data_IF_738781266599
#
_entry.id   IF_738781266599
#
_cell.length_a   1.000
_cell.length_b   1.000
_cell.length_c   1.000
_cell.angle_alpha   90.00
_cell.angle_beta   90.00
_cell.angle_gamma   90.00
#
_symmetry.space_group_name_H-M   'P 1'
#
loop_
_entity.id
_entity.type
_entity.pdbx_description
1 polymer ?
#
# COMPACT_ATOMS: atom_id res chain seq x y z
N UNK A 1 -3.14 12.23 -14.93
CA UNK A 1 -2.38 10.90 -15.32
C UNK A 1 -3.08 10.07 -13.84
N UNK A 2 -3.87 9.05 -14.13
CA UNK A 2 -4.62 8.42 -13.31
C UNK A 2 -3.31 7.69 -12.02
N UNK A 3 -3.61 7.40 -10.70
CA UNK A 3 -2.42 6.28 -10.12
C UNK A 3 -2.94 5.32 -10.05
N UNK A 4 -4.17 4.95 -10.38
CA UNK A 4 -4.50 3.23 -10.41
C UNK A 4 -4.88 3.22 -9.33
N UNK A 5 -4.36 1.56 -8.03
CA UNK A 5 -4.24 1.52 -7.06
C UNK A 5 -3.05 2.00 -6.48
N UNK A 6 -2.48 2.81 -6.77
CA UNK A 6 -0.86 3.30 -6.35
C UNK A 6 -1.76 4.66 -5.91
N UNK A 7 -0.44 4.34 -4.65
CA UNK A 7 -1.31 5.60 -3.34
C UNK A 7 -0.15 6.79 -3.75
N UNK A 8 -0.92 8.01 -3.51
CA UNK A 8 -0.25 9.54 -3.84
C UNK A 8 1.45 9.28 -2.68
N UNK A 9 1.96 10.16 -3.18
CA UNK A 9 3.06 10.16 -2.01
C UNK A 9 2.57 11.09 -0.53
N UNK A 10 2.22 11.57 -0.45
CA UNK A 10 1.44 11.68 1.10
C UNK A 10 0.73 10.65 1.93
N UNK A 11 -0.16 10.19 0.90
CA UNK A 11 -0.66 8.69 1.20
C UNK A 11 0.38 7.49 1.76
N UNK A 12 1.23 7.09 0.47
CA UNK A 12 2.38 6.42 0.99
C UNK A 12 3.19 6.10 2.30
N UNK A 13 3.54 7.81 2.65
CA UNK A 13 4.38 8.32 3.92
C UNK A 13 3.55 7.93 5.11
N UNK A 14 2.12 8.34 5.03
CA UNK A 14 1.46 8.03 5.92
C UNK A 14 1.40 6.20 6.26
N UNK A 15 1.09 5.25 5.37
CA UNK A 15 1.20 4.34 5.35
C UNK A 15 2.10 3.33 5.89
N UNK A 16 2.97 4.12 5.55
CA UNK A 16 4.45 3.82 5.81
C UNK A 16 4.66 3.96 7.70
N UNK A 17 4.36 5.33 8.05
CA UNK A 17 4.01 5.17 9.33
C UNK A 17 3.01 4.53 10.21
N UNK A 18 1.84 4.31 9.59
CA UNK A 18 1.52 3.28 9.88
C UNK A 18 1.57 1.87 10.87
N UNK A 19 2.80 1.39 9.48
CA UNK A 19 3.05 -0.17 9.34
C UNK A 19 4.34 0.08 10.30
N UNK A 20 5.25 0.96 10.53
CA UNK A 20 6.48 0.98 11.41
C UNK A 20 6.29 0.88 12.95
N UNK A 21 5.17 2.34 12.85
CA UNK A 21 5.24 2.61 14.28
C UNK A 21 3.82 2.00 15.02
N UNK A 22 2.57 1.84 14.19
CA UNK A 22 1.05 1.60 15.06
C UNK A 22 1.72 0.21 15.52
N UNK A 23 0.33 -0.62 15.87
CA UNK A 23 -1.04 -0.02 15.81
C UNK A 23 -1.36 1.00 16.14
N UNK A 24 -2.78 1.76 16.08
CA UNK A 24 -3.60 2.01 16.84
C UNK A 24 -2.59 3.47 17.64
N UNK A 25 -2.49 4.63 15.85
CA UNK A 25 -1.70 5.41 16.25
C UNK A 25 -2.56 7.00 15.86
N UNK A 26 -2.55 8.14 16.62
CA UNK A 26 -3.58 9.21 16.58
C UNK A 26 -3.27 9.60 15.57
N UNK A 27 -3.99 11.09 14.97
CA UNK A 27 -3.41 11.88 14.09
C UNK A 27 -2.09 12.40 14.47
N UNK A 28 -2.23 13.08 15.67
CA UNK A 28 -1.13 13.64 16.00
C UNK A 28 0.24 12.51 16.23
N UNK A 29 0.32 11.13 16.67
CA UNK A 29 1.18 9.89 16.82
C UNK A 29 1.77 10.28 15.14
N UNK A 30 0.26 10.11 14.29
CA UNK A 30 1.17 9.69 12.88
C UNK A 30 1.90 10.93 12.71
N UNK A 31 1.46 12.13 12.68
CA UNK A 31 2.75 13.87 12.42
C UNK A 31 3.84 13.58 13.46
N UNK A 32 4.10 12.94 14.46
CA UNK A 32 5.20 12.95 15.17
C UNK A 32 6.47 12.21 14.58
N UNK A 33 5.41 11.06 14.25
CA UNK A 33 6.72 9.59 13.40
C UNK A 33 6.77 10.22 11.75
N UNK A 34 6.17 11.04 11.21
CA UNK A 34 6.17 10.64 10.02
C UNK A 34 7.71 11.12 9.30
N UNK A 35 8.41 10.96 8.80
CA UNK A 35 9.32 11.08 8.08
C UNK A 35 9.74 12.45 6.71
N UNK A 36 10.40 13.62 6.86
CA UNK A 36 10.09 14.31 5.72
C UNK A 36 8.79 15.18 5.54
N UNK A 37 8.55 15.10 6.43
CA UNK A 37 7.05 16.31 6.33
C UNK A 37 7.00 17.05 7.09
N UNK A 38 7.93 18.04 7.29
CA UNK A 38 7.92 18.82 8.89
C UNK A 38 6.82 19.95 8.74
N UNK A 39 6.27 20.44 7.58
CA UNK A 39 5.56 21.37 7.87
C UNK A 39 3.85 21.34 7.20
N UNK A 40 3.55 20.11 7.27
CA UNK A 40 2.03 19.66 7.32
C UNK A 40 0.78 19.99 8.04
N UNK A 41 0.17 20.80 7.54
CA UNK A 41 -1.08 20.85 9.11
C UNK A 41 -1.39 19.64 9.20
N UNK A 42 -2.04 19.95 10.58
CA UNK A 42 -2.77 18.27 11.38
C UNK A 42 -4.01 17.64 10.43
N UNK A 43 -4.69 19.10 9.54
CA UNK A 43 -6.02 18.88 9.49
C UNK A 43 -5.59 18.08 7.73
N UNK A 44 -4.69 18.29 6.87
CA UNK A 44 -3.96 17.56 5.74
C UNK A 44 -3.44 15.95 6.10
N UNK A 45 -2.98 16.00 7.34
CA UNK A 45 -2.68 14.65 8.04
C UNK A 45 -4.02 13.84 8.02
N UNK A 46 -5.08 14.61 8.86
CA UNK A 46 -6.40 13.95 9.48
C UNK A 46 -7.44 14.10 7.46
N UNK A 47 -7.16 14.38 6.73
CA UNK A 47 -7.72 14.19 5.45
C UNK A 47 -7.26 12.87 5.05
N UNK A 48 -5.60 13.05 5.29
CA UNK A 48 -5.58 11.63 4.22
C UNK A 48 -5.71 10.51 4.95
N UNK A 49 -5.45 10.57 6.60
CA UNK A 49 -5.97 9.39 7.19
C UNK A 49 -7.38 8.96 7.01
N UNK A 50 -8.40 10.26 6.86
CA UNK A 50 -9.65 9.56 6.74
C UNK A 50 -10.06 9.05 5.70
N UNK A 51 -9.26 9.55 4.49
CA UNK A 51 -9.33 8.88 2.94
C UNK A 51 -8.52 7.64 2.76
N UNK A 52 -7.60 7.15 3.39
CA UNK A 52 -7.14 6.13 3.83
C UNK A 52 -8.10 5.05 4.36
N UNK A 53 -8.56 5.21 5.56
CA UNK A 53 -9.93 4.36 5.75
C UNK A 53 -11.06 4.56 5.13
N UNK A 54 -11.80 5.26 4.08
CA UNK A 54 -12.59 5.15 3.03
C UNK A 54 -12.21 4.17 2.33
N UNK A 55 -10.98 4.02 1.84
CA UNK A 55 -10.30 3.35 0.80
C UNK A 55 -10.32 1.89 1.30
N UNK A 56 -10.19 1.57 2.50
CA UNK A 56 -9.90 0.52 3.24
C UNK A 56 -8.71 -0.16 3.66
N UNK A 57 -8.32 0.82 3.51
CA UNK A 57 -6.41 0.65 3.65
C UNK A 57 -5.88 0.76 5.21
N UNK A 58 -7.03 1.74 5.61
CA UNK A 58 -6.49 1.76 7.35
C UNK A 58 -8.16 1.23 7.98
N UNK A 59 -7.75 1.30 9.47
CA UNK A 59 -9.13 1.06 9.98
C UNK A 59 -8.51 2.00 10.97
N UNK A 60 -10.04 3.00 11.75
CA UNK A 60 -10.19 3.72 12.70
C UNK A 60 -10.77 3.42 13.62
N UNK A 61 -10.46 3.40 14.52
CA UNK A 61 -11.29 2.78 15.97
C UNK A 61 -11.45 4.13 17.13
N UNK A 62 -12.58 4.34 17.82
CA UNK A 62 -12.62 4.97 18.78
C UNK A 62 -12.14 5.25 19.95
N UNK A 63 -11.14 6.07 20.51
CA UNK A 63 -11.07 5.80 21.95
C UNK A 63 -10.97 7.31 22.26
N UNK A 64 -11.63 7.36 23.10
CA UNK A 64 -12.56 8.95 23.73
C UNK A 64 -12.65 9.82 22.76
N UNK A 65 -12.05 10.86 22.76
CA UNK A 65 -12.22 12.22 21.80
C UNK A 65 -11.61 12.36 20.78
N UNK A 66 -10.84 10.85 20.69
CA UNK A 66 -9.69 10.80 19.26
C UNK A 66 -10.25 9.37 18.53
N UNK A 67 -9.66 9.65 17.28
CA UNK A 67 -9.11 8.52 16.48
C UNK A 67 -8.35 8.02 16.13
N UNK A 68 -8.04 6.59 16.20
CA UNK A 68 -6.91 5.70 16.06
C UNK A 68 -7.10 5.06 14.69
N UNK A 69 -6.05 5.14 14.13
CA UNK A 69 -6.01 4.51 12.93
C UNK A 69 -4.55 3.11 12.91
N UNK A 70 -5.11 2.25 12.27
CA UNK A 70 -4.20 0.79 12.16
C UNK A 70 -4.03 0.54 10.79
N UNK A 71 -3.28 0.58 10.27
CA UNK A 71 -3.08 -0.38 8.89
C UNK A 71 -3.75 -1.29 8.92
N UNK A 72 -5.06 -1.65 7.76
CA UNK A 72 -5.47 -2.29 7.89
C UNK A 72 -5.39 -4.20 6.73
N UNK A 73 -4.11 -3.70 6.00
CA UNK A 73 -3.40 -5.36 5.54
C UNK A 73 -1.68 -4.68 5.34
N UNK A 74 -1.13 -5.38 5.29
CA UNK A 74 0.59 -5.46 4.91
C UNK A 74 1.10 -4.88 3.87
N UNK A 75 2.01 -4.61 3.45
CA UNK A 75 2.85 -4.05 2.68
C UNK A 75 2.82 -4.99 1.56
N UNK A 76 2.53 -5.71 1.84
CA UNK A 76 2.83 -6.79 0.67
C UNK A 76 1.57 -7.07 0.13
N UNK A 77 0.49 -7.27 1.02
CA UNK A 77 -1.06 -7.51 0.43
C UNK A 77 -1.24 -6.02 -0.12
N UNK A 78 -0.84 -4.90 0.04
CA UNK A 78 -1.12 -3.90 -0.65
C UNK A 78 -0.48 -3.22 -2.18
N UNK A 79 0.84 -4.01 -1.86
CA UNK A 79 1.84 -3.92 -2.99
C UNK A 79 0.61 -4.91 -4.30
N UNK A 80 0.00 -5.97 -3.42
CA UNK A 80 -0.35 -7.14 -4.66
C UNK A 80 -1.67 -6.77 -5.02
N UNK A 81 -2.39 -5.73 -4.26
CA UNK A 81 -3.80 -5.05 -4.80
C UNK A 81 -3.02 -4.07 -5.75
N UNK A 82 -2.22 -3.32 -5.82
CA UNK A 82 -1.83 -3.04 -6.79
C UNK A 82 -1.54 -3.31 -8.29
N UNK A 83 -0.85 -3.98 -8.35
CA UNK A 83 -0.23 -5.05 -9.12
C UNK A 83 -1.38 -5.66 -9.83
N UNK A 84 -2.34 -6.14 -9.29
CA UNK A 84 -3.58 -6.76 -9.53
C UNK A 84 -4.16 -5.62 -10.66
N UNK A 85 -4.61 -4.50 -9.66
CA UNK A 85 -5.45 -3.28 -10.64
C UNK A 85 -4.75 -2.93 -12.50
N UNK A 86 -3.13 -2.91 -12.04
CA UNK A 86 -2.83 -2.48 -13.03
C UNK A 86 -2.82 -3.24 -14.10
N UNK A 87 -2.74 -4.84 -13.96
CA UNK A 87 -2.88 -5.39 -15.15
C UNK A 87 -4.37 -5.80 -15.59
N UNK A 88 -5.02 -5.33 -14.77
CA UNK A 88 -6.80 -5.40 -14.67
C UNK A 88 -6.78 -4.47 -16.21
N UNK A 89 -6.50 -3.30 -16.32
CA UNK A 89 -6.36 -2.02 -16.68
C UNK A 89 -5.87 -2.12 -17.86
N UNK A 90 -4.89 -3.30 -17.94
CA UNK A 90 -4.09 -3.65 -19.52
C UNK A 90 -5.60 -3.90 -20.46
N UNK A 91 -5.36 -2.65 -21.43
CA UNK A 91 -6.22 -2.70 -22.79
C UNK A 91 -5.83 -3.61 -23.78
N UNK A 92 -4.51 -4.09 -23.48
CA UNK A 92 -4.31 -4.90 -24.81
C UNK A 92 -3.87 -6.89 -23.84
N UNK A 93 -2.92 -7.73 -24.84
CA UNK A 93 -2.40 -8.99 -23.95
C UNK A 93 -1.45 -8.62 -22.30
N UNK A 94 -2.57 -9.21 -21.61
CA UNK A 94 -1.75 -9.78 -20.50
C UNK A 94 -0.68 -10.01 -20.49
N UNK A 95 -0.59 -10.91 -20.73
CA UNK A 95 0.67 -12.17 -21.03
C UNK A 95 1.90 -11.58 -21.84
N UNK A 96 1.64 -10.43 -22.64
CA UNK A 96 2.72 -9.60 -22.79
C UNK A 96 3.15 -8.62 -22.51
N UNK A 97 2.75 -7.85 -22.08
CA UNK A 97 2.43 -6.69 -20.20
C UNK A 97 3.17 -7.97 -19.47
N UNK A 98 2.78 -8.87 -19.92
CA UNK A 98 3.94 -9.67 -17.94
C UNK A 98 5.26 -10.38 -18.90
N UNK A 99 5.08 -10.40 -20.23
CA UNK A 99 6.65 -10.74 -20.40
C UNK A 99 7.74 -9.59 -20.70
N UNK A 100 6.98 -8.09 -21.04
CA UNK A 100 7.64 -7.21 -20.87
C UNK A 100 7.99 -6.58 -19.47
N UNK A 101 7.57 -6.84 -18.30
CA UNK A 101 8.20 -6.71 -17.32
C UNK A 101 9.08 -7.65 -16.60
N UNK A 102 8.86 -8.64 -17.17
CA UNK A 102 10.17 -9.77 -16.96
C UNK A 102 11.21 -9.87 -17.74
N UNK A 103 11.14 -9.19 -18.85
CA UNK A 103 12.31 -8.83 -19.57
C UNK A 103 13.05 -8.01 -18.91
N UNK A 104 12.55 -6.91 -17.97
CA UNK A 104 13.85 -6.13 -17.04
C UNK A 104 14.16 -6.73 -15.85
N UNK A 105 13.42 -8.12 -15.68
CA UNK A 105 13.94 -8.69 -14.23
C UNK A 105 15.18 -8.89 -13.99
N UNK A 106 15.92 -8.23 -12.43
CA UNK A 106 17.04 -9.49 -12.32
C UNK A 106 16.97 -10.82 -12.04
N UNK A 107 18.13 -11.35 -12.39
CA UNK A 107 17.67 -13.15 -11.61
C UNK A 107 17.18 -13.65 -10.68
N UNK A 108 17.94 -12.25 -9.71
CA UNK A 108 17.22 -12.36 -8.01
C UNK A 108 15.49 -12.54 -8.50
N UNK A 109 15.30 -11.55 -8.99
CA UNK A 109 13.84 -11.08 -9.21
C UNK A 109 12.87 -12.44 -10.05
N UNK A 110 13.31 -12.94 -10.95
CA UNK A 110 13.44 -13.92 -11.54
C UNK A 110 13.43 -15.35 -10.62
N UNK A 111 13.63 -15.42 -9.63
CA UNK A 111 13.99 -16.40 -8.56
C UNK A 111 13.02 -16.59 -8.01
N UNK A 112 12.71 -15.54 -7.28
CA UNK A 112 11.34 -14.83 -6.63
C UNK A 112 10.28 -15.18 -6.97
N UNK A 113 10.24 -14.86 -8.53
CA UNK A 113 9.13 -15.12 -9.28
C UNK A 113 8.30 -16.23 -9.41
N UNK A 114 9.64 -17.95 -9.79
CA UNK A 114 9.15 -18.81 -9.53
C UNK A 114 8.86 -19.71 -8.50
N UNK A 115 9.38 -19.00 -7.23
CA UNK A 115 9.29 -19.57 -5.89
C UNK A 115 7.97 -18.94 -5.52
N UNK A 116 7.34 -17.89 -5.76
CA UNK A 116 5.90 -17.73 -5.60
C UNK A 116 5.14 -18.14 -6.44
N UNK A 117 5.53 -18.52 -7.84
CA UNK A 117 4.62 -19.90 -8.78
C UNK A 117 4.71 -20.73 -8.11
N UNK A 118 5.57 -21.33 -7.68
CA UNK A 118 5.23 -22.75 -7.16
C UNK A 118 4.74 -22.64 -6.15
N UNK A 119 4.72 -21.80 -5.44
CA UNK A 119 4.50 -22.03 -3.88
C UNK A 119 2.82 -22.10 -4.01
N UNK A 120 2.21 -20.86 -5.02
CA UNK A 120 1.09 -20.68 -5.49
C UNK A 120 0.25 -21.63 -6.16
N UNK A 121 1.18 -22.74 -6.99
CA UNK A 121 0.31 -24.04 -7.79
C UNK A 121 0.70 -24.98 -6.75
N UNK A 122 1.42 -24.66 -6.03
CA UNK A 122 1.22 -25.93 -4.99
C UNK A 122 -0.09 -26.06 -4.19
N UNK A 123 -0.45 -25.14 -3.34
CA UNK A 123 -1.57 -24.62 -2.59
C UNK A 123 -2.84 -25.04 -3.34
N UNK A 124 -2.93 -24.97 -5.09
CA UNK A 124 -4.19 -25.03 -5.25
C UNK A 124 -4.34 -26.13 -5.99
N UNK A 125 -3.66 -27.53 -6.02
CA UNK A 125 -3.41 -28.50 -6.30
C UNK A 125 -4.12 -29.70 -4.96
#
# INVERSE_FOLDING_TARGET
MPRNAALGDLERVVMDTLWTHGPQLTVRDVMDRMEGTKELAYTTIMTVLDRLAKKGLAQRTRDGRAWRYTAASTREALAATALRSTLENVQADRRLAMMHFLDDASPAELDDLRAALAEVERRHT
#
